data_IF_943684126305
#
_entry.id   IF_943684126305
#
_cell.length_a   1.000
_cell.length_b   1.000
_cell.length_c   1.000
_cell.angle_alpha   90.00
_cell.angle_beta   90.00
_cell.angle_gamma   90.00
#
_symmetry.space_group_name_H-M   'P 1'
#
loop_
_entity.id
_entity.type
_entity.pdbx_description
1 polymer ?
#
# COMPACT_ATOMS: atom_id res chain seq x y z
N UNK A 1 22.72 22.44 1.68
CA UNK A 1 21.83 21.23 1.67
C UNK A 1 20.55 21.46 1.27
N UNK A 2 19.86 21.80 -0.05
CA UNK A 2 18.38 22.78 -0.24
C UNK A 2 17.40 21.78 0.24
N UNK A 3 17.07 21.09 1.59
CA UNK A 3 15.88 20.30 1.86
C UNK A 3 14.55 20.98 1.30
N UNK A 4 14.92 22.29 1.70
CA UNK A 4 13.45 23.06 1.60
C UNK A 4 13.09 23.17 0.26
N UNK A 5 13.60 22.96 -0.82
CA UNK A 5 13.02 23.45 -2.39
C UNK A 5 12.83 22.38 -2.87
N UNK A 6 12.72 21.05 -2.30
CA UNK A 6 12.14 20.25 -3.69
C UNK A 6 10.96 19.69 -3.38
N UNK A 7 10.15 20.60 -2.58
CA UNK A 7 8.71 20.08 -2.52
C UNK A 7 7.48 18.47 -3.19
N UNK A 8 7.16 19.06 -3.96
CA UNK A 8 6.52 17.69 -4.65
C UNK A 8 7.39 16.59 -5.77
N UNK A 9 8.77 17.09 -5.89
CA UNK A 9 10.09 16.55 -6.50
C UNK A 9 10.50 15.82 -5.39
N UNK A 10 10.71 16.48 -4.38
CA UNK A 10 11.27 15.58 -3.04
C UNK A 10 9.99 14.56 -2.50
N UNK A 11 8.69 15.23 -2.31
CA UNK A 11 8.00 13.96 -2.20
C UNK A 11 7.70 12.59 -3.03
N UNK A 12 7.38 12.98 -4.23
CA UNK A 12 8.01 11.73 -5.38
C UNK A 12 9.40 10.98 -5.37
N UNK A 13 9.82 11.26 -4.67
CA UNK A 13 11.54 10.52 -4.99
C UNK A 13 11.60 9.32 -3.94
N UNK A 14 11.84 8.02 -4.84
CA UNK A 14 12.02 7.16 -3.61
C UNK A 14 13.54 6.37 -3.53
N UNK A 15 14.55 7.60 -4.14
CA UNK A 15 15.93 6.28 -4.08
C UNK A 15 16.96 7.12 -3.22
N UNK A 16 16.10 7.76 -2.38
CA UNK A 16 17.19 8.31 -1.44
C UNK A 16 17.21 7.44 -0.18
N UNK A 17 18.30 7.00 0.68
CA UNK A 17 17.92 6.50 2.09
C UNK A 17 17.36 5.26 1.53
N UNK A 18 17.47 4.48 1.39
CA UNK A 18 17.12 2.90 1.25
C UNK A 18 15.61 2.70 0.95
N UNK A 19 15.38 1.39 1.26
CA UNK A 19 14.30 0.45 1.36
C UNK A 19 13.11 1.45 2.24
N UNK A 20 13.51 2.08 3.38
CA UNK A 20 12.65 2.83 4.03
C UNK A 20 12.19 4.13 3.27
N UNK A 21 12.75 4.40 2.13
CA UNK A 21 12.21 5.54 1.32
C UNK A 21 11.37 5.19 0.73
N UNK A 22 11.14 3.55 -0.18
CA UNK A 22 10.49 3.11 -0.78
C UNK A 22 9.18 2.87 0.29
N UNK A 23 9.14 2.34 0.95
CA UNK A 23 8.36 1.73 2.31
C UNK A 23 7.34 2.74 2.54
N UNK A 24 8.25 4.17 2.83
CA UNK A 24 7.52 5.59 2.85
C UNK A 24 6.48 6.35 2.17
N UNK A 25 7.51 5.82 0.66
CA UNK A 25 6.65 6.52 -0.41
C UNK A 25 5.58 5.59 -1.56
N UNK A 26 5.79 4.30 -0.62
CA UNK A 26 4.52 3.27 -0.90
C UNK A 26 3.31 3.59 -0.16
N UNK A 27 3.43 3.85 0.77
CA UNK A 27 2.36 4.23 2.13
C UNK A 27 1.45 4.95 1.84
N UNK A 28 2.13 6.39 1.12
CA UNK A 28 1.70 7.79 0.47
C UNK A 28 0.80 7.64 -0.69
N UNK A 29 1.39 6.62 -1.27
CA UNK A 29 0.94 6.54 -2.73
C UNK A 29 -0.45 5.11 -2.83
N UNK A 30 -0.25 4.26 -2.15
CA UNK A 30 -1.20 3.40 -1.95
C UNK A 30 -2.56 3.96 -1.42
N UNK A 31 -2.15 4.94 -0.59
CA UNK A 31 -3.19 5.73 0.69
C UNK A 31 -4.00 6.83 -0.15
N UNK A 32 -3.52 7.36 -1.32
CA UNK A 32 -3.89 8.11 -2.56
C UNK A 32 -4.72 7.01 -3.38
N UNK A 33 -4.06 6.42 -3.62
CA UNK A 33 -4.72 4.97 -4.59
C UNK A 33 -6.11 4.49 -4.15
N UNK A 34 -6.33 4.02 -3.05
CA UNK A 34 -7.28 3.73 -1.74
C UNK A 34 -8.12 4.56 -1.49
N UNK A 35 -7.50 6.13 -1.20
CA UNK A 35 -9.06 7.01 -0.95
C UNK A 35 -9.55 7.24 -2.73
N UNK A 36 -9.05 7.26 -3.42
CA UNK A 36 -9.79 7.27 -4.67
C UNK A 36 -10.63 6.13 -5.23
N UNK A 37 -9.94 4.72 -4.69
CA UNK A 37 -11.13 3.88 -4.81
C UNK A 37 -12.68 3.49 -3.97
N UNK A 38 -11.75 3.95 -2.71
CA UNK A 38 -12.87 3.77 -1.69
C UNK A 38 -14.21 4.85 -2.12
N UNK A 39 -13.95 6.17 -2.99
CA UNK A 39 -15.07 6.87 -3.48
C UNK A 39 -15.42 6.02 -3.92
N UNK A 40 -14.61 6.03 -5.49
CA UNK A 40 -15.28 4.96 -6.78
C UNK A 40 -16.51 3.78 -6.02
N UNK A 41 -16.13 3.02 -4.79
CA UNK A 41 -16.34 1.79 -4.23
C UNK A 41 -17.78 1.99 -3.56
N UNK A 42 -17.90 3.02 -3.22
CA UNK A 42 -19.31 3.70 -2.17
C UNK A 42 -20.37 4.17 -3.39
N UNK A 43 -19.65 4.58 -4.52
CA UNK A 43 -20.44 4.90 -5.71
C UNK A 43 -20.90 3.51 -6.09
N UNK A 44 -19.86 2.69 -6.32
CA UNK A 44 -20.49 0.91 -7.39
C UNK A 44 -21.48 0.15 -6.10
N UNK A 45 -21.36 0.53 -5.01
CA UNK A 45 -21.68 -0.48 -4.16
C UNK A 45 -23.08 0.26 -3.78
N UNK A 46 -22.99 1.34 -3.92
CA UNK A 46 -24.49 2.61 -3.80
C UNK A 46 -25.07 2.04 -4.98
N UNK A 47 -25.26 1.53 -5.69
CA UNK A 47 -25.63 0.86 -7.06
C UNK A 47 -26.66 -0.22 -6.81
N UNK A 48 -26.36 -1.02 -5.59
CA UNK A 48 -27.23 -2.21 -5.19
C UNK A 48 -28.62 -1.30 -4.68
N UNK A 49 -29.04 -0.30 -4.68
CA UNK A 49 -29.73 0.56 -3.66
C UNK A 49 -30.81 0.80 -5.14
N UNK A 50 -30.21 0.78 -6.36
CA UNK A 50 -31.06 1.25 -7.70
C UNK A 50 -31.73 0.03 -8.45
N UNK A 51 -31.40 -0.74 -8.14
CA UNK A 51 -32.31 -2.56 -7.99
C UNK A 51 -30.86 -3.13 -8.79
N UNK A 52 -31.72 -4.13 -9.23
CA UNK A 52 -30.85 -5.61 -9.85
C UNK A 52 -30.27 -5.08 -11.23
N UNK A 53 -30.64 -4.48 -11.94
CA UNK A 53 -29.77 -4.08 -13.85
C UNK A 53 -29.23 -3.03 -13.67
N UNK A 54 -29.24 -2.21 -12.58
CA UNK A 54 -28.07 -1.53 -12.15
C UNK A 54 -26.97 -2.07 -11.10
N UNK A 55 -27.04 -2.87 -10.81
CA UNK A 55 -26.10 -3.72 -10.20
C UNK A 55 -25.18 -4.76 -11.07
N UNK A 56 -26.10 -5.03 -11.64
CA UNK A 56 -25.10 -6.22 -13.08
C UNK A 56 -24.63 -5.38 -13.50
N UNK A 57 -25.06 -4.12 -14.06
CA UNK A 57 -24.30 -3.21 -14.69
C UNK A 57 -22.75 -3.06 -14.36
N UNK A 58 -22.88 -2.09 -13.15
CA UNK A 58 -21.76 -2.20 -12.73
C UNK A 58 -20.53 -3.78 -12.67
N UNK A 59 -21.21 -4.33 -11.96
CA UNK A 59 -20.64 -6.03 -11.93
C UNK A 59 -19.45 -5.87 -13.25
N UNK A 60 -20.45 -6.12 -14.70
CA UNK A 60 -19.95 -5.96 -15.87
C UNK A 60 -18.49 -5.30 -16.11
N UNK A 61 -18.57 -4.05 -14.98
CA UNK A 61 -17.07 -3.34 -15.24
C UNK A 61 -16.03 -3.98 -15.18
N UNK A 62 -16.62 -4.67 -13.64
CA UNK A 62 -15.30 -6.06 -12.79
C UNK A 62 -15.11 -7.36 -13.28
N UNK A 63 -15.82 -7.86 -14.36
CA UNK A 63 -15.71 -8.59 -14.85
C UNK A 63 -14.72 -8.93 -16.40
N UNK A 64 -14.31 -7.02 -16.71
CA UNK A 64 -13.27 -6.92 -17.67
C UNK A 64 -11.82 -7.60 -17.52
N UNK A 65 -10.95 -7.79 -18.11
CA UNK A 65 -10.02 -8.26 -17.81
C UNK A 65 -9.19 -6.97 -17.37
N UNK A 66 -9.26 -5.78 -17.77
CA UNK A 66 -9.00 -4.73 -17.27
C UNK A 66 -9.70 -3.72 -15.76
N UNK A 67 -10.88 -4.74 -15.80
CA UNK A 67 -11.55 -5.00 -14.23
C UNK A 67 -10.78 -5.50 -13.16
N UNK A 68 -10.34 -6.82 -13.71
CA UNK A 68 -9.62 -7.96 -13.01
C UNK A 68 -8.23 -7.13 -12.33
N UNK A 69 -7.37 -6.49 -13.50
CA UNK A 69 -6.05 -6.38 -13.02
C UNK A 69 -6.14 -5.06 -12.32
N UNK A 70 -7.27 -4.40 -12.31
CA UNK A 70 -7.88 -3.22 -11.48
C UNK A 70 -7.65 -3.85 -9.68
N UNK A 71 -8.76 -4.35 -9.89
CA UNK A 71 -8.81 -5.26 -8.24
C UNK A 71 -7.40 -6.09 -7.70
N UNK A 72 -6.95 -6.67 -8.96
CA UNK A 72 -5.96 -7.05 -8.47
C UNK A 72 -5.08 -5.89 -7.43
N UNK A 73 -4.84 -4.42 -8.33
CA UNK A 73 -3.75 -4.11 -7.56
C UNK A 73 -4.82 -3.14 -6.39
N UNK A 74 -6.10 -2.90 -6.20
CA UNK A 74 -6.80 -2.77 -5.24
C UNK A 74 -6.60 -3.50 -3.70
N UNK A 75 -6.30 -5.28 -4.06
CA UNK A 75 -5.57 -6.20 -3.46
C UNK A 75 -4.55 -5.98 -3.17
N UNK A 76 -3.27 -5.78 -3.94
CA UNK A 76 -2.59 -5.67 -3.34
C UNK A 76 -2.01 -3.99 -2.87
N UNK A 77 -2.40 -3.49 -3.42
CA UNK A 77 -2.37 -1.53 -2.41
C UNK A 77 -2.67 -1.90 -1.09
N UNK A 78 -4.11 -2.24 -0.56
CA UNK A 78 -4.58 -2.10 0.57
C UNK A 78 -4.29 -3.21 1.25
N UNK A 79 -3.59 -4.23 1.07
CA UNK A 79 -2.68 -5.14 1.91
C UNK A 79 -1.45 -5.02 2.45
N UNK A 80 -0.72 -4.44 1.73
CA UNK A 80 0.58 -3.49 1.64
C UNK A 80 0.50 -2.23 2.33
N UNK A 81 -0.96 -1.53 2.40
CA UNK A 81 -1.24 0.16 2.95
C UNK A 81 -1.42 -0.60 4.45
N UNK A 82 -2.32 -1.68 5.15
CA UNK A 82 -2.88 -2.15 6.14
C UNK A 82 -1.78 -2.90 6.43
N UNK A 83 -0.65 -3.64 6.45
CA UNK A 83 0.23 -4.35 6.85
C UNK A 83 1.62 -3.66 7.35
N UNK A 84 2.22 -2.77 6.53
CA UNK A 84 2.95 -1.50 6.56
C UNK A 84 2.27 -0.63 7.50
N UNK A 85 1.54 -0.26 7.15
CA UNK A 85 0.52 0.94 8.53
C UNK A 85 0.33 0.28 9.45
N UNK A 86 0.05 -1.13 9.86
CA UNK A 86 0.43 -1.26 11.35
C UNK A 86 1.97 -1.71 11.91
N UNK A 87 2.93 -2.12 11.10
CA UNK A 87 3.78 -1.92 11.08
C UNK A 87 4.38 -0.18 11.92
N UNK A 88 3.99 0.92 10.76
CA UNK A 88 3.34 2.26 11.79
C UNK A 88 3.59 2.66 12.93
N UNK A 89 2.34 2.05 13.26
CA UNK A 89 1.41 2.23 14.35
C UNK A 89 2.10 1.42 15.76
N UNK A 90 3.00 0.16 15.51
CA UNK A 90 3.77 -0.08 16.58
C UNK A 90 5.00 1.08 16.88
N UNK A 91 5.50 1.53 15.45
CA UNK A 91 6.86 2.49 15.63
C UNK A 91 6.54 3.54 16.27
N UNK A 92 5.65 4.33 16.18
CA UNK A 92 4.53 5.09 16.43
C UNK A 92 4.53 5.03 17.96
N UNK A 93 4.15 3.68 18.39
CA UNK A 93 4.21 3.36 19.69
C UNK A 93 5.49 2.94 20.63
N UNK A 94 6.25 3.43 20.11
CA UNK A 94 7.40 2.88 20.52
C UNK A 94 8.05 1.98 20.38
N UNK A 95 7.34 0.60 19.84
CA UNK A 95 7.93 -0.62 19.66
C UNK A 95 8.29 -1.11 18.86
N UNK A 96 9.24 -2.04 18.83
CA UNK A 96 10.21 -2.51 17.42
C UNK A 96 11.47 -1.26 16.71
N UNK A 97 11.43 -0.12 17.62
CA UNK A 97 12.32 0.61 17.16
C UNK A 97 13.59 0.44 18.34
N UNK A 98 14.61 0.44 17.69
CA UNK A 98 16.35 -0.08 18.25
C UNK A 98 16.67 1.00 19.76
N UNK A 99 17.32 0.87 20.67
CA UNK A 99 17.19 1.48 21.66
C UNK A 99 18.15 3.20 20.84
N UNK A 100 17.86 4.12 21.45
CA UNK A 100 18.20 5.47 21.49
C UNK A 100 19.77 5.46 21.97
N UNK A 101 20.85 5.72 20.35
CA UNK A 101 21.87 5.81 20.85
C UNK A 101 22.24 7.59 20.42
N UNK A 102 23.62 7.49 21.11
CA UNK A 102 24.06 9.02 20.50
C UNK A 102 24.24 9.30 19.45
N UNK A 103 23.73 10.25 18.45
CA UNK A 103 24.50 10.18 16.88
C UNK A 103 25.19 10.16 16.47
N UNK A 104 26.43 9.52 17.32
CA UNK A 104 27.71 10.08 16.84
C UNK A 104 28.51 9.85 15.48
N UNK A 105 29.19 10.27 14.75
CA UNK A 105 30.17 10.18 13.15
C UNK A 105 30.83 8.74 13.42
N UNK A 106 30.18 8.22 12.68
CA UNK A 106 29.20 7.80 11.05
C UNK A 106 27.80 7.61 11.69
N UNK A 107 26.89 8.15 11.54
CA UNK A 107 25.83 8.31 11.95
C UNK A 107 25.21 6.86 11.24
N UNK A 108 24.69 6.33 12.13
CA UNK A 108 23.96 4.75 12.16
C UNK A 108 22.36 5.11 13.07
N UNK A 109 21.61 4.77 11.92
CA UNK A 109 20.03 5.20 12.41
C UNK A 109 19.84 3.98 13.17
N UNK A 110 19.60 4.71 14.49
CA UNK A 110 19.36 3.53 16.04
C UNK A 110 18.28 2.88 15.80
N UNK A 111 16.98 3.94 15.09
CA UNK A 111 15.45 3.23 14.75
C UNK A 111 15.57 2.39 13.90
N UNK A 112 16.66 1.45 13.01
CA UNK A 112 16.56 0.67 12.04
C UNK A 112 17.18 -0.42 12.15
N UNK A 113 16.48 -1.26 13.23
CA UNK A 113 17.06 -2.53 13.43
C UNK A 113 15.75 -3.52 12.29
N UNK A 114 16.71 -4.70 12.84
CA UNK A 114 15.76 -5.60 12.10
C UNK A 114 14.49 -6.11 11.92
N UNK A 115 13.90 -5.55 13.28
CA UNK A 115 12.29 -5.63 13.12
C UNK A 115 11.67 -4.47 12.17
N UNK A 116 12.17 -3.46 12.30
CA UNK A 116 11.33 -2.31 10.65
C UNK A 116 11.82 -3.13 9.61
N UNK A 117 12.61 -3.51 9.39
CA UNK A 117 13.43 -3.94 8.07
C UNK A 117 12.52 -5.06 7.67
N UNK A 118 12.52 -6.39 8.56
CA UNK A 118 11.63 -7.08 8.12
C UNK A 118 9.78 -6.89 7.88
N UNK A 119 9.67 -5.87 8.84
CA UNK A 119 7.88 -5.43 8.34
C UNK A 119 7.93 -4.64 7.41
N UNK A 120 8.74 -4.24 6.44
CA UNK A 120 8.83 -3.57 5.67
C UNK A 120 8.80 -4.90 4.48
N UNK A 121 9.32 -5.83 4.76
CA UNK A 121 9.40 -6.96 3.65
C UNK A 121 8.27 -8.04 3.59
N UNK A 122 8.14 -8.49 5.21
CA UNK A 122 6.64 -9.11 5.57
C UNK A 122 5.32 -8.31 4.50
N UNK A 123 5.32 -7.11 4.91
CA UNK A 123 4.48 -6.53 4.05
C UNK A 123 4.06 -6.38 2.72
N UNK A 124 5.44 -6.48 2.24
CA UNK A 124 5.38 -6.50 0.46
C UNK A 124 5.20 -8.14 0.02
N UNK A 125 5.87 -9.30 0.61
CA UNK A 125 5.34 -10.11 0.43
C UNK A 125 3.70 -10.86 0.55
N UNK A 126 3.65 -10.41 1.66
CA UNK A 126 1.90 -10.68 2.09
C UNK A 126 1.11 -10.12 0.80
N UNK A 127 1.36 -9.16 0.32
CA UNK A 127 1.15 -7.82 -0.47
C UNK A 127 1.07 -8.75 -1.90
N UNK A 128 1.74 -9.39 -2.51
CA UNK A 128 2.17 -9.99 -3.51
C UNK A 128 1.65 -11.40 -3.24
N UNK A 129 1.94 -12.28 -2.17
CA UNK A 129 0.59 -13.60 -1.85
C UNK A 129 -0.80 -13.20 -2.15
N UNK A 130 -1.19 -11.91 -1.57
CA UNK A 130 -2.79 -11.68 -2.10
C UNK A 130 -2.93 -11.64 -3.64
N UNK A 131 -2.16 -10.59 -3.78
CA UNK A 131 -1.88 -10.62 -4.95
C UNK A 131 -2.17 -11.41 -6.45
N UNK A 132 -1.53 -12.44 -5.66
CA UNK A 132 -1.07 -13.83 -6.75
C UNK A 132 -2.47 -14.73 -6.52
N UNK A 133 -3.22 -14.47 -5.18
CA UNK A 133 -3.98 -15.39 -5.12
C UNK A 133 -5.50 -14.75 -5.59
N UNK A 134 -5.77 -13.78 -5.56
CA UNK A 134 -6.56 -12.89 -5.76
C UNK A 134 -6.70 -12.73 -7.66
N UNK A 135 -5.13 -13.01 -8.17
CA UNK A 135 -5.73 -13.08 -9.68
C UNK A 135 -5.87 -14.91 -10.19
N UNK A 136 -5.59 -15.63 -9.32
CA UNK A 136 -6.07 -16.74 -9.76
C UNK A 136 -7.54 -17.32 -9.46
N UNK A 137 -8.19 -16.41 -8.63
CA UNK A 137 -9.81 -16.40 -8.03
C UNK A 137 -9.85 -15.55 -9.32
N UNK A 138 -9.96 -14.34 -9.64
CA UNK A 138 -10.13 -13.67 -10.72
C UNK A 138 -9.94 -14.01 -12.19
N UNK A 139 -8.78 -14.68 -12.52
CA UNK A 139 -8.56 -15.37 -13.79
C UNK A 139 -9.13 -16.71 -13.45
N UNK A 140 -9.32 -17.32 -12.72
CA UNK A 140 -9.19 -18.54 -12.45
C UNK A 140 -11.03 -19.44 -12.56
N UNK A 141 -11.97 -18.10 -12.58
CA UNK A 141 -13.39 -18.78 -12.48
C UNK A 141 -14.02 -18.29 -13.92
N UNK A 142 -12.73 -18.67 -14.85
CA UNK A 142 -13.46 -18.75 -16.26
C UNK A 142 -13.47 -19.93 -17.12
N UNK A 143 -14.64 -20.79 -16.30
CA UNK A 143 -15.12 -22.22 -16.80
C UNK A 143 -16.45 -22.12 -16.41
#
# INVERSE_FOLDING_TARGET
>A
MNSGREGIRGWLNPTRYGWERVSYWLQRLTGLFLLVYFVGHVYETSSLTNGVDAWNSMLELTQTIGGHIFLILVIGTSTFHTVNGIRLIFTESGKGLGKPGRPDYPYNPSSLNYTQKSGIWIALLLACIAMLYGGMVLFGEGG
#
